data_IF_307169643570
#
_entry.id   IF_307169643570
#
_cell.length_a   1.000
_cell.length_b   1.000
_cell.length_c   1.000
_cell.angle_alpha   90.00
_cell.angle_beta   90.00
_cell.angle_gamma   90.00
#
_symmetry.space_group_name_H-M   'P 1'
#
loop_
_entity.id
_entity.type
_entity.pdbx_description
1 polymer ?
#
# COMPACT_ATOMS: atom_id res chain seq x y z
N UNK A 1 -0.94 -15.74 -4.51
CA UNK A 1 -0.64 -14.97 -5.45
C UNK A 1 -0.78 -13.82 -4.80
N UNK A 2 1.06 -13.81 -5.27
CA UNK A 2 1.58 -12.44 -4.41
C UNK A 2 1.41 -11.39 -4.78
N UNK A 3 1.09 -10.26 -4.30
CA UNK A 3 1.05 -8.95 -4.14
C UNK A 3 2.27 -8.39 -4.59
N UNK A 4 2.40 -7.87 -5.77
CA UNK A 4 3.48 -7.07 -6.68
C UNK A 4 3.20 -5.29 -5.91
N UNK A 5 4.46 -4.88 -6.45
CA UNK A 5 4.48 -3.86 -6.59
C UNK A 5 3.56 -2.98 -7.14
N UNK A 6 3.74 -3.62 -8.47
CA UNK A 6 3.04 -3.24 -9.75
C UNK A 6 1.57 -3.31 -9.38
N UNK A 7 0.61 -3.77 -9.00
CA UNK A 7 -0.56 -4.08 -8.60
C UNK A 7 -0.89 -2.71 -7.75
N UNK A 8 -0.03 -2.78 -6.74
CA UNK A 8 0.04 -1.28 -5.87
C UNK A 8 -0.35 0.19 -6.60
N UNK A 9 0.73 0.24 -7.55
CA UNK A 9 1.05 1.68 -7.75
C UNK A 9 -0.30 1.77 -9.30
N UNK A 10 -0.54 0.58 -9.81
CA UNK A 10 -1.52 0.94 -10.89
C UNK A 10 -3.27 1.10 -9.80
N UNK A 11 -3.45 0.68 -8.79
CA UNK A 11 -4.18 0.67 -7.80
C UNK A 11 -3.86 2.65 -7.40
N UNK A 12 -2.60 2.87 -6.82
CA UNK A 12 -2.92 3.89 -6.64
C UNK A 12 -3.15 5.26 -7.42
N UNK A 13 -2.67 5.06 -9.03
CA UNK A 13 -3.03 5.67 -9.89
C UNK A 13 -4.51 5.59 -10.58
N UNK A 14 -5.14 4.52 -10.73
CA UNK A 14 -6.05 4.62 -11.09
C UNK A 14 -7.40 4.44 -9.92
N UNK A 15 -7.29 3.80 -8.79
CA UNK A 15 -8.45 4.24 -8.17
C UNK A 15 -7.89 5.55 -7.09
N UNK A 16 -7.01 5.76 -6.48
CA UNK A 16 -6.79 6.55 -5.62
C UNK A 16 -6.53 8.25 -6.36
N UNK A 17 -6.33 7.89 -7.73
CA UNK A 17 -6.30 9.01 -8.83
C UNK A 17 -5.04 10.08 -8.54
N UNK A 18 -3.90 8.99 -7.90
CA UNK A 18 -2.65 10.23 -7.91
C UNK A 18 -1.91 9.66 -9.11
N UNK A 19 -1.37 11.49 -8.88
CA UNK A 19 -0.30 11.36 -10.23
C UNK A 19 0.92 10.73 -10.49
N UNK A 20 1.50 9.96 -11.94
CA UNK A 20 2.81 9.26 -11.57
C UNK A 20 3.92 10.52 -11.70
N UNK A 21 5.11 10.43 -11.34
CA UNK A 21 5.37 9.04 -10.98
C UNK A 21 5.24 8.79 -9.44
N UNK A 22 4.95 7.25 -9.16
CA UNK A 22 5.05 6.95 -7.79
C UNK A 22 6.16 5.71 -8.26
N UNK A 23 7.78 5.52 -7.07
CA UNK A 23 8.62 5.00 -6.97
C UNK A 23 8.40 4.35 -6.01
N UNK A 24 9.02 2.58 -5.88
CA UNK A 24 8.90 1.85 -4.77
C UNK A 24 9.38 2.77 -3.61
N UNK A 25 10.02 3.51 -3.52
CA UNK A 25 10.42 4.01 -1.89
C UNK A 25 9.31 5.47 -2.41
N UNK A 26 8.93 5.79 -3.19
CA UNK A 26 7.87 7.30 -2.18
C UNK A 26 7.49 6.88 -1.05
N UNK A 27 7.38 8.27 -0.63
CA UNK A 27 6.79 8.73 0.72
C UNK A 27 5.29 8.69 0.59
N UNK A 28 4.17 7.90 0.27
CA UNK A 28 3.09 7.89 0.29
C UNK A 28 2.17 8.65 1.53
N UNK A 29 2.53 8.57 2.71
CA UNK A 29 2.30 9.24 3.84
C UNK A 29 2.66 10.41 4.20
N UNK A 30 4.07 10.02 4.49
CA UNK A 30 4.91 11.37 4.62
C UNK A 30 4.49 12.94 3.89
N UNK A 31 4.85 12.07 2.38
CA UNK A 31 4.73 13.16 1.84
C UNK A 31 3.32 13.73 1.47
N UNK A 32 2.17 12.84 1.95
CA UNK A 32 0.74 13.18 1.90
C UNK A 32 -0.14 13.16 1.10
N UNK A 33 0.44 11.88 -0.13
CA UNK A 33 -0.69 11.69 -0.74
C UNK A 33 -1.48 10.86 -0.37
N UNK A 34 -1.18 9.90 0.12
CA UNK A 34 -2.34 8.86 1.14
C UNK A 34 -2.86 9.48 2.05
N UNK A 35 -4.23 10.00 1.97
CA UNK A 35 -5.36 10.41 2.84
C UNK A 35 -5.30 9.46 4.06
N UNK A 36 -5.86 9.13 5.23
CA UNK A 36 -6.83 8.21 6.06
C UNK A 36 -7.86 7.62 5.56
N UNK A 37 -8.75 8.05 4.59
CA UNK A 37 -9.35 7.20 3.83
C UNK A 37 -8.93 6.22 3.13
N UNK A 38 -8.18 6.66 1.73
CA UNK A 38 -7.23 6.01 1.20
C UNK A 38 -6.45 4.96 1.52
N UNK A 39 -6.15 5.40 2.64
CA UNK A 39 -5.46 4.02 3.88
C UNK A 39 -6.50 2.94 3.67
N UNK A 40 -7.65 3.59 3.89
CA UNK A 40 -8.56 1.87 4.86
C UNK A 40 -8.68 1.41 3.21
N UNK A 41 -8.85 1.69 2.19
CA UNK A 41 -9.04 1.29 0.85
C UNK A 41 -8.22 0.26 0.42
N UNK A 42 -6.62 1.13 0.35
CA UNK A 42 -5.85 0.13 0.36
C UNK A 42 -5.74 -1.27 1.14
N UNK A 43 -5.86 -1.13 2.26
CA UNK A 43 -5.42 -2.37 3.10
C UNK A 43 -6.25 -3.21 2.84
N UNK A 44 -8.17 -3.04 2.53
CA UNK A 44 -8.91 -3.75 1.84
C UNK A 44 -8.41 -4.24 0.80
N UNK A 45 -7.69 -3.79 -0.40
CA UNK A 45 -7.34 -4.07 -1.24
C UNK A 45 -6.24 -5.30 -1.09
N UNK A 46 -5.47 -4.89 -0.50
CA UNK A 46 -3.77 -5.63 -0.06
C UNK A 46 -4.41 -7.25 0.54
N UNK A 47 -5.68 -6.62 1.64
CA UNK A 47 -5.76 -8.22 2.33
C UNK A 47 -6.76 -8.84 1.22
N UNK A 48 -7.78 -8.43 0.60
CA UNK A 48 -8.60 -9.22 -0.57
C UNK A 48 -7.69 -10.05 -1.33
N UNK A 49 -6.32 -9.16 -1.78
CA UNK A 49 -5.18 -9.87 -3.23
C UNK A 49 -4.71 -10.89 -2.10
N UNK A 50 -4.11 -10.89 -0.71
CA UNK A 50 -2.83 -11.54 -0.23
C UNK A 50 -3.73 -12.66 0.11
N UNK A 51 -5.28 -12.57 0.33
CA UNK A 51 -6.21 -13.36 1.43
C UNK A 51 -5.50 -13.43 3.06
N UNK A 52 -5.22 -11.97 3.50
CA UNK A 52 -4.84 -11.89 4.96
C UNK A 52 -5.57 -10.96 5.33
N UNK A 53 -5.24 -10.78 7.18
CA UNK A 53 -5.78 -9.35 7.52
C UNK A 53 -4.67 -8.73 7.95
N UNK A 54 -4.69 -7.62 7.68
CA UNK A 54 -3.60 -6.49 8.60
C UNK A 54 -4.28 -6.05 9.80
N UNK A 55 -3.84 -6.32 10.78
CA UNK A 55 -4.25 -5.66 11.90
C UNK A 55 -3.62 -4.36 11.96
N UNK A 56 -4.63 -3.24 12.37
CA UNK A 56 -4.66 -2.25 12.69
C UNK A 56 -2.98 -1.60 13.29
N UNK A 57 -2.71 -2.57 13.79
CA UNK A 57 -1.25 -1.97 14.75
C UNK A 57 0.05 -1.89 13.67
N UNK A 58 -0.38 -2.80 12.63
CA UNK A 58 1.08 -3.33 12.07
C UNK A 58 0.58 -2.32 10.68
N UNK A 59 -0.30 -1.46 10.62
CA UNK A 59 -0.32 0.00 10.00
C UNK A 59 0.15 1.48 10.19
N UNK A 60 1.82 1.39 10.09
CA UNK A 60 2.55 2.39 10.49
C UNK A 60 3.40 2.84 9.31
N UNK A 61 3.37 4.04 9.81
CA UNK A 61 4.36 4.46 8.51
C UNK A 61 5.61 3.65 8.37
N UNK A 62 6.41 3.11 9.47
CA UNK A 62 7.26 2.15 9.15
C UNK A 62 7.17 1.17 8.25
N UNK A 63 5.70 0.69 8.01
CA UNK A 63 5.16 -0.64 7.11
C UNK A 63 4.88 -0.11 5.83
N UNK A 64 3.94 0.99 6.27
CA UNK A 64 2.99 1.47 5.10
C UNK A 64 3.26 2.52 4.17
N UNK A 65 4.14 3.22 5.10
CA UNK A 65 4.83 4.92 4.13
C UNK A 65 5.10 4.71 2.74
N UNK A 66 5.75 3.68 2.16
CA UNK A 66 6.28 3.35 0.78
C UNK A 66 5.34 1.70 0.40
N UNK A 67 5.49 1.73 -1.27
CA UNK A 67 5.01 0.75 -1.70
C UNK A 67 6.20 -0.24 -1.48
N UNK A 68 7.12 -0.51 -1.65
CA UNK A 68 8.52 -1.43 -1.23
C UNK A 68 8.44 -1.89 0.33
N UNK A 69 7.77 -1.32 1.29
CA UNK A 69 7.13 -1.61 2.39
C UNK A 69 6.35 -2.08 2.68
N UNK A 70 5.59 -1.60 2.05
CA UNK A 70 3.72 -2.44 1.76
C UNK A 70 4.28 -3.36 1.18
N UNK A 71 4.81 -3.63 0.38
CA UNK A 71 4.87 -5.14 -0.54
C UNK A 71 6.05 -6.17 0.31
N UNK A 72 6.81 -5.55 0.98
CA UNK A 72 7.54 -6.05 1.88
C UNK A 72 7.06 -7.20 3.30
N UNK A 73 6.42 -6.13 3.28
CA UNK A 73 5.21 -6.41 4.99
C UNK A 73 4.64 -7.81 4.58
N UNK A 74 3.86 -7.36 3.42
CA UNK A 74 2.39 -8.62 3.17
C UNK A 74 3.36 -10.06 2.58
N UNK A 75 4.54 -9.97 1.86
CA UNK A 75 5.09 -11.03 1.45
C UNK A 75 6.24 -11.22 3.44
N UNK A 76 6.09 -10.98 4.12
CA UNK A 76 6.60 -11.27 5.16
C UNK A 76 5.32 -12.19 6.05
N UNK A 77 4.56 -12.02 5.68
CA UNK A 77 3.11 -12.37 6.19
C UNK A 77 2.62 -13.86 5.40
N UNK A 78 3.21 -14.37 4.24
CA UNK A 78 3.16 -15.33 3.54
C UNK A 78 3.81 -16.62 4.01
#
# INVERSE_FOLDING_TARGET
MTLAADDLISYLIEELNIAPPIDLDTELFSSGILDSVSLVSLIGFIEEKARTTIPPVDVTLENFDSVDRIVAYVSSLE
#
